data_IF_373769033617
#
_entry.id   IF_373769033617
#
_cell.length_a   1.000
_cell.length_b   1.000
_cell.length_c   1.000
_cell.angle_alpha   90.00
_cell.angle_beta   90.00
_cell.angle_gamma   90.00
#
_symmetry.space_group_name_H-M   'P 1'
#
loop_
_entity.id
_entity.type
_entity.pdbx_description
1 polymer ?
#
# COMPACT_ATOMS: atom_id res chain seq x y z
N UNK A 1 3.74 -6.49 -7.06
CA UNK A 1 2.79 -5.90 -7.10
C UNK A 1 3.13 -4.60 -7.16
N UNK A 2 2.07 -3.48 -7.07
CA UNK A 2 2.42 -2.15 -7.28
C UNK A 2 1.41 -1.09 -6.91
N UNK A 3 1.59 -0.37 -6.06
CA UNK A 3 0.35 0.55 -5.16
C UNK A 3 0.82 2.13 -5.47
N UNK A 4 -0.01 2.92 -5.95
CA UNK A 4 0.47 4.54 -5.93
C UNK A 4 -0.10 5.48 -5.70
N UNK A 5 -0.61 6.33 -4.85
CA UNK A 5 -1.51 7.52 -4.93
C UNK A 5 -0.90 9.08 -5.96
N UNK A 6 -1.89 9.56 -6.46
CA UNK A 6 -2.10 10.90 -7.16
C UNK A 6 -3.41 11.58 -6.85
N UNK A 7 -2.64 12.53 -6.90
CA UNK A 7 -1.26 13.29 -6.34
C UNK A 7 -0.69 12.78 -5.15
N UNK A 8 0.61 12.43 -4.69
CA UNK A 8 0.79 11.78 -4.00
C UNK A 8 0.59 12.25 -3.04
N UNK A 9 0.28 12.11 -1.73
CA UNK A 9 -0.09 12.68 -0.56
C UNK A 9 1.39 12.94 0.71
N UNK A 10 1.64 13.98 0.99
CA UNK A 10 3.14 14.46 1.50
C UNK A 10 3.02 13.72 3.03
N UNK A 11 4.56 12.61 3.28
CA UNK A 11 4.05 11.88 3.84
C UNK A 11 3.60 10.18 3.10
N UNK A 12 3.33 10.24 2.18
CA UNK A 12 3.25 8.93 1.40
C UNK A 12 4.24 7.75 1.71
N UNK A 13 5.46 8.43 0.85
CA UNK A 13 6.35 7.40 0.70
C UNK A 13 7.30 7.24 1.84
N UNK A 14 7.08 7.67 3.18
CA UNK A 14 7.56 7.02 4.38
C UNK A 14 6.46 6.30 5.30
N UNK A 15 5.00 6.36 4.61
CA UNK A 15 4.47 5.11 5.17
C UNK A 15 4.72 3.45 5.56
N UNK A 16 4.41 3.00 7.00
CA UNK A 16 4.77 1.60 7.18
C UNK A 16 4.02 1.22 6.27
N UNK A 17 3.79 0.41 5.02
CA UNK A 17 3.19 -0.29 4.33
C UNK A 17 3.49 -1.92 4.56
N UNK A 18 2.73 -2.93 4.44
CA UNK A 18 2.42 -4.37 4.86
C UNK A 18 2.59 -4.88 3.57
N UNK A 19 2.74 -6.26 3.60
CA UNK A 19 4.00 -6.93 4.46
C UNK A 19 5.44 -6.14 4.33
N UNK A 20 6.12 -6.76 5.20
CA UNK A 20 7.47 -6.46 5.33
C UNK A 20 8.28 -6.04 4.30
N UNK A 21 8.02 -7.24 3.01
CA UNK A 21 8.60 -7.17 2.00
C UNK A 21 8.07 -5.83 0.90
N UNK A 22 7.14 -5.02 1.27
CA UNK A 22 7.26 -3.70 0.82
C UNK A 22 7.73 -2.65 0.82
N UNK A 23 8.15 -1.92 -0.35
CA UNK A 23 8.76 -0.67 0.23
C UNK A 23 8.46 0.16 -1.11
N UNK A 24 8.49 0.94 -0.80
CA UNK A 24 8.86 2.90 -1.34
C UNK A 24 9.76 2.72 -2.44
N UNK A 25 9.52 2.35 -3.94
CA UNK A 25 10.44 2.97 -5.03
C UNK A 25 10.89 4.44 -5.22
N UNK A 26 11.69 5.05 -4.86
CA UNK A 26 11.41 6.91 -5.39
C UNK A 26 11.38 7.19 -6.57
N UNK A 27 12.29 6.28 -7.64
CA UNK A 27 12.42 6.13 -9.21
C UNK A 27 11.32 6.07 -10.27
N UNK A 28 10.44 4.97 -9.36
CA UNK A 28 9.20 5.16 -9.96
C UNK A 28 7.98 6.02 -9.60
N UNK A 29 8.09 6.25 -7.81
CA UNK A 29 7.04 7.24 -7.24
C UNK A 29 5.80 6.45 -6.70
N UNK A 30 6.42 5.05 -6.22
CA UNK A 30 5.59 4.12 -5.91
C UNK A 30 5.70 2.90 -5.02
N UNK A 31 4.53 2.32 -4.27
CA UNK A 31 5.02 0.64 -3.35
C UNK A 31 5.39 0.19 -4.46
N UNK A 32 6.00 -1.08 -3.88
CA UNK A 32 6.59 -2.16 -4.58
C UNK A 32 6.44 -3.29 -3.98
N UNK A 33 6.00 -4.59 -4.08
CA UNK A 33 5.76 -5.54 -3.31
C UNK A 33 6.66 -6.54 -4.62
N UNK A 34 7.61 -7.18 -3.88
CA UNK A 34 8.07 -8.44 -4.88
C UNK A 34 7.53 -9.71 -5.13
N UNK A 35 7.01 -9.74 -6.08
CA UNK A 35 6.29 -11.22 -6.67
C UNK A 35 6.53 -12.38 -5.56
N UNK A 36 8.03 -12.95 -5.78
CA UNK A 36 8.89 -13.53 -5.22
C UNK A 36 8.74 -14.03 -3.79
N UNK A 37 8.24 -12.54 -2.78
CA UNK A 37 7.75 -13.10 -1.70
C UNK A 37 6.54 -13.31 -1.55
N UNK A 38 5.72 -13.03 -2.44
CA UNK A 38 4.40 -13.28 -2.34
C UNK A 38 4.14 -14.43 -2.57
N UNK A 39 5.03 -15.46 -3.68
CA UNK A 39 5.37 -16.72 -4.16
C UNK A 39 5.59 -18.06 -2.80
N UNK A 40 6.60 -17.27 -2.00
CA UNK A 40 7.37 -17.62 -0.59
C UNK A 40 6.37 -17.62 0.32
N UNK A 41 5.07 -17.01 0.59
CA UNK A 41 4.72 -16.61 1.78
C UNK A 41 3.63 -17.61 2.26
N UNK A 42 4.03 -17.27 3.59
CA UNK A 42 2.77 -18.77 3.70
C UNK A 42 1.54 -18.45 3.67
N UNK A 43 0.59 -17.18 3.13
CA UNK A 43 -0.38 -16.92 3.22
C UNK A 43 -0.53 -16.55 1.74
N UNK A 44 -0.07 -15.99 0.65
CA UNK A 44 0.25 -15.22 -0.42
C UNK A 44 -0.85 -14.26 -0.98
N UNK A 45 -2.04 -14.76 -0.45
CA UNK A 45 -3.69 -14.00 -0.54
C UNK A 45 -3.55 -12.79 0.69
N UNK A 46 -3.22 -13.39 1.78
CA UNK A 46 -3.38 -12.38 2.95
C UNK A 46 -2.55 -11.55 2.82
N UNK A 47 -1.22 -12.00 2.39
CA UNK A 47 0.31 -10.99 1.83
C UNK A 47 -0.03 -9.77 0.77
N UNK A 48 -0.94 -10.66 0.23
CA UNK A 48 -1.19 -9.40 -0.85
C UNK A 48 -2.53 -8.61 -0.93
N UNK A 49 -3.53 -8.95 -0.01
CA UNK A 49 -4.41 -8.19 0.71
C UNK A 49 -3.89 -7.32 1.77
N UNK A 50 -3.15 -7.74 2.48
CA UNK A 50 -2.12 -6.86 3.59
C UNK A 50 -1.46 -5.61 2.85
N UNK A 51 -0.99 -5.65 1.45
CA UNK A 51 -0.31 -4.69 0.53
C UNK A 51 -1.65 -4.02 0.21
N UNK A 52 -2.68 -4.13 -0.57
CA UNK A 52 -3.57 -3.15 -1.02
C UNK A 52 -3.91 -2.21 -0.06
N UNK A 53 -4.52 -3.11 1.54
CA UNK A 53 -5.05 -2.23 2.84
C UNK A 53 -4.40 -1.18 3.02
N UNK A 54 -3.49 -1.51 2.98
CA UNK A 54 -2.20 -0.75 3.93
C UNK A 54 -1.70 0.40 3.03
N UNK A 55 -1.38 0.11 1.70
CA UNK A 55 -0.86 1.25 0.37
C UNK A 55 -2.73 2.21 0.48
N UNK A 56 -3.56 1.72 0.49
CA UNK A 56 -4.99 2.57 0.60
C UNK A 56 -5.01 3.22 1.61
N UNK A 57 -4.79 2.58 2.93
CA UNK A 57 -4.97 3.11 4.16
C UNK A 57 -3.91 4.33 4.38
N UNK A 58 -3.03 4.74 3.74
CA UNK A 58 -1.63 5.70 3.79
C UNK A 58 -1.88 6.68 2.93
N UNK A 59 -2.81 6.12 1.76
CA UNK A 59 -3.30 6.96 0.76
C UNK A 59 -4.80 7.91 1.50
N UNK A 60 -5.05 7.70 2.01
CA UNK A 60 -7.05 7.79 1.98
C UNK A 60 -6.30 8.13 3.78
N UNK A 61 -5.58 8.31 4.55
CA UNK A 61 -5.35 8.85 5.81
C UNK A 61 -4.34 10.19 5.63
N UNK A 62 -3.28 9.98 4.45
CA UNK A 62 -2.59 11.44 3.96
C UNK A 62 -3.43 12.38 3.07
N UNK A 63 -4.44 11.84 2.22
CA UNK A 63 -5.05 12.31 1.56
C UNK A 63 -6.48 13.01 1.75
N UNK A 64 -6.29 12.73 3.01
CA UNK A 64 -7.61 13.01 4.04
C UNK A 64 -9.28 12.78 3.06
N UNK A 65 -8.87 12.07 2.90
CA UNK A 65 -10.09 11.18 2.69
C UNK A 65 -11.26 11.07 3.32
N UNK A 66 -12.51 11.35 3.43
CA UNK A 66 -13.99 10.76 4.20
C UNK A 66 -14.00 9.02 4.50
N UNK A 67 -13.20 7.93 5.00
CA UNK A 67 -13.07 6.60 4.94
C UNK A 67 -14.57 6.56 5.03
N UNK A 68 -14.79 6.89 6.63
CA UNK A 68 -16.47 6.96 6.92
C UNK A 68 -17.41 6.60 6.10
N UNK A 69 -17.13 8.13 4.94
CA UNK A 69 -18.16 7.72 3.51
C UNK A 69 -17.81 6.75 2.49
N UNK A 70 -16.82 6.02 2.58
CA UNK A 70 -16.19 5.33 1.33
C UNK A 70 -16.21 4.17 1.81
N UNK A 71 -16.49 3.75 2.93
CA UNK A 71 -16.15 2.34 3.76
C UNK A 71 -17.50 1.70 3.90
N UNK A 72 -19.06 2.36 3.52
CA UNK A 72 -20.06 1.56 3.74
C UNK A 72 -20.30 0.71 3.25
N UNK A 73 -20.51 -0.01 3.81
CA UNK A 73 -21.50 -1.38 3.53
C UNK A 73 -22.52 -1.54 3.28
#
# INVERSE_FOLDING_TARGET
FYSYAWPSPPGFAEAAVRPAAAAWDGGLGEFVLPYDSVRRADSPDADLLAFCESTYAAAADLGGWDRAALERS
#
